data_IF_893463255855
#
_entry.id   IF_893463255855
#
_cell.length_a   1.000
_cell.length_b   1.000
_cell.length_c   1.000
_cell.angle_alpha   90.00
_cell.angle_beta   90.00
_cell.angle_gamma   90.00
#
_symmetry.space_group_name_H-M   'P 1'
#
loop_
_entity.id
_entity.type
_entity.pdbx_description
1 polymer ?
#
# COMPACT_ATOMS: atom_id res chain seq x y z
N UNK A 1 -4.52 9.05 -6.91
CA UNK A 1 -3.59 8.30 -5.95
C UNK A 1 -3.27 8.25 -4.57
N UNK A 2 -2.75 7.23 -4.19
CA UNK A 2 -2.41 6.88 -2.73
C UNK A 2 -1.20 7.30 -2.25
N UNK A 3 -1.31 7.89 -1.34
CA UNK A 3 0.10 8.88 -0.54
C UNK A 3 0.39 7.41 0.33
N UNK A 4 1.83 7.21 0.61
CA UNK A 4 2.72 6.25 1.35
C UNK A 4 3.52 7.08 2.60
N UNK A 5 3.33 7.46 3.62
CA UNK A 5 3.70 7.74 4.77
C UNK A 5 4.45 7.35 5.64
N UNK A 6 5.86 7.55 5.82
CA UNK A 6 6.41 7.06 6.86
C UNK A 6 6.34 7.58 8.47
N UNK A 7 6.64 6.78 9.17
CA UNK A 7 6.77 7.39 10.39
C UNK A 7 8.19 7.81 10.90
N UNK A 8 7.97 8.74 11.62
CA UNK A 8 8.84 9.59 12.02
C UNK A 8 10.21 8.81 12.31
N UNK A 9 11.33 8.95 11.91
CA UNK A 9 13.01 8.61 12.07
C UNK A 9 13.25 7.73 13.91
N UNK A 10 13.52 7.34 14.10
CA UNK A 10 14.04 6.94 15.78
C UNK A 10 12.99 6.56 16.53
N UNK A 11 11.63 6.34 16.10
CA UNK A 11 10.56 5.80 16.32
C UNK A 11 10.83 4.62 17.00
N UNK A 12 9.99 4.27 18.07
CA UNK A 12 10.37 2.74 18.31
C UNK A 12 8.69 2.23 18.37
N UNK A 13 8.35 0.90 18.57
CA UNK A 13 7.13 0.40 18.00
C UNK A 13 6.07 0.67 19.08
N UNK A 14 6.18 1.24 20.13
CA UNK A 14 5.18 1.98 21.36
C UNK A 14 5.11 3.58 20.12
N UNK A 15 5.52 4.04 19.78
CA UNK A 15 5.23 5.12 19.18
C UNK A 15 4.20 5.12 18.02
N UNK A 16 4.83 4.45 17.50
CA UNK A 16 3.86 4.11 16.05
C UNK A 16 2.74 3.83 16.27
N UNK A 17 2.84 2.68 17.70
CA UNK A 17 0.76 2.37 18.04
C UNK A 17 0.71 3.72 18.75
N UNK A 18 1.00 4.27 19.05
CA UNK A 18 0.53 5.20 20.17
C UNK A 18 -0.11 6.83 18.90
N UNK A 19 0.53 6.79 17.94
CA UNK A 19 0.81 8.13 16.90
C UNK A 19 -1.00 7.87 16.02
N UNK A 20 -1.44 6.57 16.44
CA UNK A 20 -3.10 6.40 15.49
C UNK A 20 -4.01 6.22 16.87
N UNK A 21 -3.59 6.62 18.18
CA UNK A 21 -4.42 6.62 18.87
C UNK A 21 -5.24 8.13 18.83
N UNK A 22 -6.29 8.85 19.48
CA UNK A 22 -7.39 9.47 19.34
C UNK A 22 -6.36 11.25 19.17
N UNK A 23 -5.46 11.15 19.93
CA UNK A 23 -4.33 12.55 19.92
C UNK A 23 -3.20 12.43 19.60
N UNK A 24 -3.03 11.21 18.53
CA UNK A 24 -1.70 11.15 18.07
C UNK A 24 -1.32 11.39 16.86
N UNK A 25 -0.14 12.07 16.13
CA UNK A 25 -0.15 12.46 15.07
C UNK A 25 -0.71 12.22 13.76
N UNK A 26 -0.84 10.54 13.58
CA UNK A 26 -1.73 9.50 12.51
C UNK A 26 -2.78 9.52 12.47
N UNK A 27 -3.64 10.26 13.61
CA UNK A 27 -4.94 9.92 14.14
C UNK A 27 -6.35 10.46 12.73
N UNK A 28 -5.58 11.55 12.50
CA UNK A 28 -6.63 11.79 10.88
C UNK A 28 -6.51 11.03 9.92
N UNK A 29 -5.38 10.19 9.41
CA UNK A 29 -5.43 9.77 8.34
C UNK A 29 -6.61 9.13 7.49
N UNK A 30 -6.43 8.97 6.14
CA UNK A 30 -7.83 8.37 5.62
C UNK A 30 -7.57 7.39 4.33
N UNK A 31 -8.53 6.85 4.05
CA UNK A 31 -8.16 5.85 2.90
C UNK A 31 -7.28 6.01 1.85
N UNK A 32 -7.04 7.17 1.31
CA UNK A 32 -5.97 7.54 0.32
C UNK A 32 -4.70 7.18 0.60
N UNK A 33 -4.38 7.07 2.17
CA UNK A 33 -2.95 7.27 2.43
C UNK A 33 -2.96 5.90 3.10
N UNK A 34 -1.61 5.47 3.31
CA UNK A 34 -0.73 3.91 3.91
C UNK A 34 0.18 4.54 4.83
N UNK A 35 0.06 4.04 5.64
CA UNK A 35 1.54 4.31 6.97
C UNK A 35 2.23 3.53 6.81
N UNK A 36 3.50 3.31 7.15
CA UNK A 36 4.16 2.57 6.78
C UNK A 36 5.25 2.55 8.32
N UNK A 37 5.90 2.00 8.84
CA UNK A 37 6.64 1.34 10.31
C UNK A 37 6.93 0.06 9.79
N UNK A 38 8.35 0.28 10.20
CA UNK A 38 9.74 0.76 10.56
C UNK A 38 10.45 1.04 9.34
N UNK A 39 11.32 1.99 9.17
CA UNK A 39 12.36 2.46 8.18
C UNK A 39 13.44 0.96 8.00
N UNK A 40 13.84 1.12 6.68
CA UNK A 40 14.31 0.24 6.75
C UNK A 40 16.01 0.76 5.82
N UNK A 41 16.49 -0.52 6.69
CA UNK A 41 18.13 -0.84 5.97
C UNK A 41 19.00 -1.23 5.10
N UNK A 42 19.58 -0.42 4.61
CA UNK A 42 20.22 -0.67 2.85
C UNK A 42 21.31 -0.58 3.31
N UNK A 43 22.82 -1.69 2.69
CA UNK A 43 23.79 -1.35 2.38
C UNK A 43 24.51 0.21 2.23
N UNK A 44 25.09 0.74 3.01
CA UNK A 44 26.26 1.79 2.70
C UNK A 44 27.00 1.56 1.74
N UNK A 45 27.38 2.08 0.49
CA UNK A 45 28.15 1.86 -1.12
C UNK A 45 29.17 2.62 -0.44
N UNK A 46 29.20 3.70 0.28
CA UNK A 46 30.22 4.47 0.41
C UNK A 46 31.08 3.70 1.99
N UNK A 47 30.64 2.44 2.74
CA UNK A 47 31.15 1.72 4.15
C UNK A 47 32.28 0.93 3.44
N UNK A 48 34.01 1.58 3.57
CA UNK A 48 35.19 0.91 3.37
C UNK A 48 35.46 0.25 4.94
N UNK A 49 35.77 -1.46 5.00
CA UNK A 49 36.25 -1.74 6.35
C UNK A 49 37.51 -1.93 6.62
N UNK A 50 38.25 -1.30 5.53
CA UNK A 50 39.86 -1.26 4.99
C UNK A 50 40.62 -0.11 5.63
N UNK A 51 40.05 0.74 6.02
CA UNK A 51 40.19 2.31 6.31
C UNK A 51 40.02 2.34 7.92
N UNK A 52 40.94 3.22 8.63
CA UNK A 52 40.86 3.51 10.13
C UNK A 52 39.14 4.25 10.34
N UNK A 53 38.51 5.12 9.69
CA UNK A 53 37.46 5.22 10.18
C UNK A 53 36.50 4.21 8.38
N UNK A 54 35.60 3.24 9.09
CA UNK A 54 35.13 2.95 7.82
C UNK A 54 33.68 3.19 7.54
N UNK A 55 32.97 4.35 8.24
CA UNK A 55 31.85 4.82 8.37
C UNK A 55 30.71 3.94 8.90
N UNK A 56 29.29 3.94 8.35
CA UNK A 56 28.07 3.25 8.95
C UNK A 56 28.00 2.30 7.71
N UNK A 57 27.98 1.27 8.19
CA UNK A 57 27.71 -0.31 7.04
C UNK A 57 26.65 0.04 6.74
N UNK A 58 25.31 0.25 7.36
CA UNK A 58 24.45 0.30 7.15
C UNK A 58 23.67 2.00 7.02
N UNK A 59 22.55 2.28 5.62
CA UNK A 59 22.12 3.60 5.56
C UNK A 59 20.23 3.34 6.59
N UNK A 60 19.67 3.71 7.36
CA UNK A 60 18.26 4.41 7.55
C UNK A 60 17.94 4.73 6.48
N UNK A 61 16.70 4.71 5.91
CA UNK A 61 15.83 4.65 4.95
C UNK A 61 14.61 4.92 5.34
N UNK A 62 13.52 5.99 4.17
CA UNK A 62 12.09 5.46 4.92
C UNK A 62 11.55 4.51 3.90
N UNK A 63 10.90 3.57 4.15
CA UNK A 63 10.37 2.55 3.72
C UNK A 63 9.22 2.84 2.28
N UNK A 64 9.06 4.06 2.53
CA UNK A 64 7.62 4.73 1.52
C UNK A 64 8.49 4.57 0.00
N UNK A 65 9.44 4.92 0.03
CA UNK A 65 10.39 4.19 -1.40
C UNK A 65 9.90 3.07 -2.27
N UNK A 66 10.56 1.97 -0.73
CA UNK A 66 10.31 1.14 -1.34
C UNK A 66 8.85 0.43 -1.82
N UNK A 67 8.45 0.60 -0.67
CA UNK A 67 6.73 0.21 -0.92
C UNK A 67 6.05 0.98 -1.99
N UNK A 68 6.59 2.08 -2.45
CA UNK A 68 5.71 2.64 -3.70
C UNK A 68 6.50 1.79 -4.84
N UNK A 69 7.66 1.51 -4.81
CA UNK A 69 8.46 0.59 -5.88
C UNK A 69 7.85 -0.63 -6.19
N UNK A 70 7.85 -1.41 -5.10
CA UNK A 70 7.64 -2.90 -4.83
C UNK A 70 5.57 -2.78 -5.54
N UNK A 71 5.15 -1.70 -5.26
CA UNK A 71 3.41 -1.09 -5.68
C UNK A 71 3.30 -1.43 -7.36
N UNK A 72 4.41 -0.61 -7.91
CA UNK A 72 4.66 -0.69 -8.86
C UNK A 72 5.18 -1.95 -10.06
N UNK A 73 5.93 -2.35 -8.86
CA UNK A 73 6.44 -3.96 -9.40
C UNK A 73 5.70 -4.50 -9.36
N UNK A 74 4.47 -4.81 -8.64
CA UNK A 74 3.49 -5.94 -8.72
C UNK A 74 2.26 -5.67 -9.56
N UNK A 75 2.04 -4.26 -9.67
CA UNK A 75 1.29 -3.40 -10.89
C UNK A 75 1.53 -4.27 -12.14
N UNK A 76 2.65 -4.06 -12.48
CA UNK A 76 3.45 -4.65 -13.56
C UNK A 76 3.27 -6.12 -14.04
N UNK A 77 3.60 -6.88 -12.51
CA UNK A 77 3.76 -8.12 -12.90
C UNK A 77 2.19 -8.90 -12.61
N UNK A 78 1.41 -8.73 -11.73
CA UNK A 78 0.34 -9.29 -11.31
C UNK A 78 -1.08 -8.44 -11.40
N UNK A 79 -0.66 -7.67 -11.56
CA UNK A 79 -2.16 -6.32 -11.77
C UNK A 79 -2.59 -5.56 -10.66
N UNK A 80 -3.50 -4.62 -10.89
CA UNK A 80 -3.56 -3.18 -9.70
C UNK A 80 -4.47 -3.90 -8.67
N UNK A 81 -5.06 -4.95 -9.22
CA UNK A 81 -5.83 -5.49 -8.01
C UNK A 81 -5.69 -6.86 -6.99
N UNK A 82 -4.25 -7.09 -7.23
CA UNK A 82 -3.70 -7.85 -6.30
C UNK A 82 -2.69 -6.91 -4.81
N UNK A 83 -2.72 -7.37 -3.69
CA UNK A 83 -1.95 -6.85 -2.66
C UNK A 83 -0.69 -6.81 -2.87
N UNK A 84 -0.07 -6.01 -2.38
CA UNK A 84 1.45 -5.48 -2.99
C UNK A 84 2.35 -6.05 -1.11
N UNK A 85 1.13 -6.60 -0.09
CA UNK A 85 1.18 -7.62 1.26
C UNK A 85 2.13 -8.68 0.83
N UNK A 86 3.03 -9.07 1.50
CA UNK A 86 4.25 -10.62 1.51
C UNK A 86 4.62 -10.61 0.07
N UNK A 87 4.99 -9.57 -0.69
CA UNK A 87 5.79 -9.66 -1.66
C UNK A 87 6.60 -9.09 -1.29
N UNK A 88 8.65 -9.66 -1.74
CA UNK A 88 9.53 -9.45 -0.93
C UNK A 88 9.94 -8.04 -1.34
N UNK A 89 10.69 -7.34 -0.99
CA UNK A 89 11.57 -6.10 -1.24
C UNK A 89 13.19 -6.76 -2.16
N UNK A 90 13.10 -5.46 -2.70
CA UNK A 90 14.57 -5.76 -2.96
C UNK A 90 15.73 -4.56 -2.24
N UNK A 91 17.28 -5.23 -2.38
CA UNK A 91 17.85 -4.26 -1.85
C UNK A 91 18.12 -3.82 -0.27
N UNK A 92 16.96 -4.26 0.59
CA UNK A 92 17.12 -4.08 1.74
C UNK A 92 17.61 -4.99 2.50
N UNK A 93 18.91 -4.94 3.40
CA UNK A 93 19.13 -5.97 4.35
C UNK A 93 18.62 -5.72 5.70
N UNK A 94 17.89 -5.23 6.76
CA UNK A 94 17.00 -5.34 7.90
C UNK A 94 16.03 -4.12 7.85
N UNK A 95 15.93 -4.02 9.20
CA UNK A 95 15.07 -2.94 9.76
C UNK A 95 15.81 -1.92 10.59
N UNK A 96 15.26 -0.88 10.70
CA UNK A 96 16.08 -0.03 12.10
C UNK A 96 15.63 -0.91 13.72
N UNK A 97 14.08 -0.80 13.43
CA UNK A 97 13.44 -1.26 14.64
C UNK A 97 12.96 -2.87 14.60
N UNK A 98 13.43 -4.16 14.58
CA UNK A 98 13.00 -5.27 14.28
C UNK A 98 12.00 -5.81 15.06
N UNK A 99 11.13 -5.77 14.43
CA UNK A 99 9.36 -6.46 14.73
C UNK A 99 9.16 -7.62 14.64
N UNK A 100 8.72 -7.97 15.79
CA UNK A 100 8.47 -9.64 16.18
C UNK A 100 7.33 -10.15 15.08
N UNK A 101 7.57 -11.18 14.31
CA UNK A 101 6.41 -12.19 13.15
C UNK A 101 6.43 -13.44 13.23
N UNK A 102 5.32 -13.59 13.78
CA UNK A 102 4.86 -15.34 13.72
C UNK A 102 3.49 -15.15 13.13
N UNK A 103 3.06 -16.01 12.10
CA UNK A 103 1.94 -16.34 11.46
C UNK A 103 0.84 -17.38 12.56
N UNK A 104 1.54 -18.17 13.34
CA UNK A 104 0.70 -18.25 14.14
C UNK A 104 -0.01 -17.63 15.68
N UNK A 105 0.97 -16.88 15.30
CA UNK A 105 1.05 -15.78 16.81
C UNK A 105 -0.06 -14.64 16.52
N UNK A 106 -1.55 -14.30 16.76
CA UNK A 106 -1.80 -12.88 16.51
C UNK A 106 -1.63 -11.85 17.56
N UNK A 107 -0.66 -12.00 18.37
CA UNK A 107 -0.42 -10.96 19.43
C UNK A 107 1.10 -10.45 19.09
N UNK A 108 2.22 -10.90 18.00
CA UNK A 108 3.12 -10.60 17.45
C UNK A 108 2.76 -9.32 16.93
N UNK A 109 4.09 -8.32 17.02
CA UNK A 109 3.96 -7.00 16.81
C UNK A 109 3.35 -6.11 14.89
N UNK A 110 4.26 -7.28 14.82
CA UNK A 110 3.22 -7.10 13.49
C UNK A 110 1.92 -6.85 13.16
N UNK A 111 1.37 -8.31 13.77
CA UNK A 111 -0.36 -7.97 13.78
C UNK A 111 -0.40 -6.57 14.77
N UNK A 112 -0.50 -6.40 16.02
CA UNK A 112 -0.42 -5.55 16.66
C UNK A 112 -0.79 -3.42 15.56
N UNK A 113 0.30 -3.97 14.87
CA UNK A 113 0.91 -2.80 14.09
C UNK A 113 -0.50 -2.56 12.62
N UNK A 114 -0.59 -4.08 12.11
CA UNK A 114 -1.78 -4.11 11.24
C UNK A 114 -3.03 -3.72 11.80
N UNK A 115 -3.03 -4.16 13.00
CA UNK A 115 -4.53 -3.74 13.84
C UNK A 115 -4.84 -2.67 13.87
N UNK A 116 -3.65 -1.74 14.20
CA UNK A 116 -3.68 -0.29 13.51
C UNK A 116 -3.86 0.90 12.54
N UNK A 117 -4.02 -0.24 11.09
CA UNK A 117 -3.90 0.48 9.92
C UNK A 117 -1.98 0.50 9.49
N UNK A 118 -1.27 0.26 10.45
CA UNK A 118 -0.01 0.44 10.10
C UNK A 118 0.28 -0.82 8.85
N UNK A 119 1.02 -1.00 7.48
CA UNK A 119 1.76 -1.89 7.21
C UNK A 119 2.96 -1.57 7.96
N UNK A 120 3.29 -3.26 7.59
CA UNK A 120 5.30 -3.16 8.51
C UNK A 120 6.05 -4.45 7.34
N UNK A 121 7.54 -4.09 7.84
CA UNK A 121 8.15 -4.94 7.14
C UNK A 121 8.76 -6.07 8.42
N UNK A 122 8.29 -7.18 7.73
CA UNK A 122 8.91 -8.56 8.64
C UNK A 122 9.67 -9.45 7.84
N UNK A 123 10.84 -9.89 8.47
CA UNK A 123 11.44 -11.10 7.56
C UNK A 123 10.72 -12.54 7.86
N UNK A 124 10.11 -12.49 6.75
CA UNK A 124 9.67 -14.07 6.46
C UNK A 124 10.65 -15.30 5.71
N UNK A 125 9.97 -16.25 6.87
CA UNK A 125 10.90 -17.76 6.41
C UNK A 125 10.73 -17.95 4.99
N UNK A 126 12.04 -17.98 4.70
CA UNK A 126 12.34 -18.31 3.49
C UNK A 126 12.10 -17.35 2.21
N UNK A 127 11.32 -16.27 2.59
CA UNK A 127 11.25 -15.69 1.15
C UNK A 127 11.80 -13.76 1.72
N UNK A 128 12.27 -13.71 2.75
CA UNK A 128 13.05 -12.77 2.54
C UNK A 128 12.36 -11.45 3.67
N UNK A 129 12.91 -10.48 3.15
CA UNK A 129 12.10 -9.09 3.72
C UNK A 129 10.79 -8.58 3.30
N UNK A 130 9.64 -8.65 3.49
CA UNK A 130 8.60 -8.55 2.69
C UNK A 130 7.49 -7.29 3.28
N UNK A 131 7.01 -6.44 2.49
CA UNK A 131 5.95 -6.06 2.93
C UNK A 131 4.80 -7.20 4.00
N UNK A 132 4.45 -6.47 4.60
CA UNK A 132 3.36 -7.20 5.34
C UNK A 132 2.14 -6.27 6.51
N UNK A 133 0.87 -6.39 5.55
CA UNK A 133 0.08 -5.22 5.55
C UNK A 133 -0.89 -5.11 4.65
N UNK A 134 -2.42 -5.04 4.44
CA UNK A 134 -3.20 -4.92 2.88
C UNK A 134 -4.04 -3.20 3.35
N UNK A 135 -3.49 -3.05 4.51
CA UNK A 135 -4.41 -1.58 5.45
C UNK A 135 -4.30 -0.46 4.52
N UNK A 136 -5.24 0.51 4.33
CA UNK A 136 -5.32 1.82 4.43
C UNK A 136 -5.11 2.22 5.49
N UNK A 137 -4.76 3.62 6.00
CA UNK A 137 -4.35 4.86 6.99
C UNK A 137 -5.89 4.94 7.57
N UNK A 138 -7.07 4.57 7.03
CA UNK A 138 -8.39 4.41 7.24
C UNK A 138 -8.49 3.98 8.22
N UNK A 139 -8.06 2.59 7.86
CA UNK A 139 -8.53 1.83 9.34
C UNK A 139 -7.69 1.83 10.75
N UNK A 140 -7.72 1.38 11.90
CA UNK A 140 -9.51 0.81 12.08
C UNK A 140 -10.96 2.06 11.80
N UNK A 141 -10.63 2.87 12.23
CA UNK A 141 -11.59 3.78 12.22
C UNK A 141 -12.82 3.14 10.88
N UNK A 142 -12.31 2.76 9.56
CA UNK A 142 -13.31 2.70 9.05
C UNK A 142 -13.32 1.38 8.61
N UNK A 143 -14.13 0.43 8.54
CA UNK A 143 -13.60 -1.51 8.36
C UNK A 143 -14.78 -1.67 6.72
N UNK A 144 -15.25 -0.84 5.79
CA UNK A 144 -15.51 -1.35 4.60
C UNK A 144 -14.82 -1.38 4.01
N UNK A 145 -14.73 -2.02 3.17
CA UNK A 145 -14.07 -2.58 1.92
C UNK A 145 -12.82 -1.36 1.43
N UNK A 146 -13.18 -0.71 1.79
CA UNK A 146 -12.06 0.86 1.17
C UNK A 146 -11.30 0.90 2.66
N UNK A 147 -11.11 0.15 3.12
CA UNK A 147 -10.03 0.32 4.44
C UNK A 147 -9.06 -1.13 3.81
N UNK A 148 -8.98 -1.54 2.66
CA UNK A 148 -8.45 -2.59 1.95
C UNK A 148 -7.70 -1.62 0.66
N UNK A 149 -6.35 -1.51 1.15
CA UNK A 149 -5.68 -0.80 -0.48
C UNK A 149 -5.49 -1.46 -1.55
N UNK A 150 -5.59 -2.98 -1.75
CA UNK A 150 -5.92 -3.00 -3.45
C UNK A 150 -6.95 -2.80 -3.62
N UNK A 151 -8.55 -2.80 -2.78
CA UNK A 151 -9.63 -2.13 -3.34
C UNK A 151 -9.45 -0.70 -3.44
N UNK A 152 -9.51 -0.34 -2.34
CA UNK A 152 -9.10 1.39 -2.59
C UNK A 152 -8.56 1.90 -3.82
N UNK A 153 -7.31 1.00 -4.47
CA UNK A 153 -6.36 1.61 -5.91
C UNK A 153 -7.61 0.90 -6.44
N UNK A 154 -8.15 -0.39 -6.61
CA UNK A 154 -8.93 -1.18 -7.84
C UNK A 154 -9.57 0.00 -8.31
N UNK A 155 -10.49 0.48 -7.07
CA UNK A 155 -12.25 1.99 -6.88
C UNK A 155 -11.21 2.88 -7.91
N UNK A 156 -10.41 3.40 -7.37
CA UNK A 156 -9.53 4.49 -8.20
C UNK A 156 -9.30 4.82 -9.65
N UNK A 157 -8.85 3.10 -10.08
CA UNK A 157 -8.37 2.72 -11.54
C UNK A 157 -9.85 2.78 -12.37
N UNK A 158 -10.87 2.08 -11.39
CA UNK A 158 -11.83 2.23 -12.42
C UNK A 158 -12.78 2.93 -12.08
N UNK A 159 -13.16 4.38 -11.52
CA UNK A 159 -13.27 5.49 -11.62
C UNK A 159 -12.46 6.07 -12.26
N UNK A 160 -11.40 6.48 -12.12
CA UNK A 160 -10.18 7.36 -13.57
C UNK A 160 -10.89 6.83 -15.23
N UNK A 161 -11.05 5.04 -15.18
CA UNK A 161 -11.46 4.92 -16.74
C UNK A 161 -12.14 5.32 -16.94
N UNK A 162 -13.50 4.82 -16.15
CA UNK A 162 -14.93 5.10 -16.54
C UNK A 162 -15.35 6.64 -16.67
N UNK A 163 -14.40 7.62 -16.21
CA UNK A 163 -14.31 9.52 -16.46
C UNK A 163 -13.73 9.54 -17.49
N UNK A 164 -12.43 8.66 -17.96
CA UNK A 164 -12.18 9.25 -19.22
C UNK A 164 -12.82 8.78 -20.42
N UNK A 165 -13.64 7.95 -20.46
CA UNK A 165 -14.03 7.11 -21.21
C UNK A 165 -15.50 8.11 -21.44
N UNK A 166 -16.21 8.45 -20.55
CA UNK A 166 -17.09 9.69 -20.36
C UNK A 166 -16.64 10.76 -20.80
N UNK A 167 -15.35 11.15 -21.08
CA UNK A 167 -15.19 12.78 -20.51
C UNK A 167 -15.36 12.92 -22.74
N UNK A 168 -15.54 12.44 -23.05
CA UNK A 168 -16.05 12.91 -24.55
C UNK A 168 -17.73 13.19 -24.55
N UNK A 169 -18.50 12.98 -23.73
CA UNK A 169 -19.68 13.49 -23.58
C UNK A 169 -19.87 14.58 -22.59
N UNK A 170 -18.86 15.24 -22.51
CA UNK A 170 -18.72 16.43 -21.41
C UNK A 170 -18.99 17.61 -22.62
N UNK A 171 -19.66 18.49 -22.19
CA UNK A 171 -20.19 19.60 -22.96
C UNK A 171 -20.56 19.40 -23.98
N UNK A 172 -21.72 18.24 -24.46
CA UNK A 172 -22.36 17.96 -25.98
C UNK A 172 -23.73 19.23 -25.47
N UNK A 173 -24.02 19.60 -26.50
CA UNK A 173 -25.57 20.61 -26.37
C UNK A 173 -26.77 19.67 -25.98
N UNK A 174 -26.56 19.01 -25.87
CA UNK A 174 -27.97 17.98 -25.81
C UNK A 174 -27.60 16.31 -25.93
N UNK A 175 -27.64 16.34 -24.66
CA UNK A 175 -27.71 15.21 -24.10
C UNK A 175 -29.08 14.30 -24.70
N UNK A 176 -29.10 12.88 -25.98
CA UNK A 176 -29.88 12.19 -25.95
C UNK A 176 -30.11 10.92 -25.29
N UNK A 177 -30.88 10.00 -25.37
CA UNK A 177 -31.39 9.12 -24.62
C UNK A 177 -30.25 8.11 -25.14
N UNK A 178 -30.06 8.35 -26.24
CA UNK A 178 -29.11 7.08 -27.11
C UNK A 178 -27.59 7.37 -26.85
N UNK A 179 -27.37 8.58 -26.26
CA UNK A 179 -25.72 8.94 -25.58
C UNK A 179 -25.99 8.26 -23.81
N UNK A 180 -26.81 8.52 -23.25
CA UNK A 180 -27.24 7.23 -22.01
C UNK A 180 -26.95 6.43 -22.20
N UNK A 181 -27.54 5.66 -23.30
CA UNK A 181 -27.23 4.08 -23.57
C UNK A 181 -25.75 3.76 -24.02
N UNK A 182 -25.41 4.42 -24.67
CA UNK A 182 -23.81 4.13 -25.14
C UNK A 182 -22.83 4.20 -23.80
N UNK A 183 -23.24 5.45 -22.84
CA UNK A 183 -22.37 5.60 -21.78
C UNK A 183 -22.78 4.37 -21.15
N UNK A 184 -23.71 4.06 -20.97
CA UNK A 184 -24.33 2.43 -19.94
C UNK A 184 -23.51 1.46 -20.35
N UNK A 185 -23.82 1.01 -21.87
CA UNK A 185 -23.13 0.20 -22.84
C UNK A 185 -21.33 0.11 -22.69
N UNK A 186 -20.28 1.17 -22.91
CA UNK A 186 -19.31 1.26 -22.81
C UNK A 186 -19.11 1.05 -20.73
N UNK A 187 -20.06 1.57 -20.19
CA UNK A 187 -19.47 1.00 -18.79
C UNK A 187 -19.63 -0.45 -18.40
N UNK A 188 -20.45 -1.36 -19.09
CA UNK A 188 -21.01 -2.70 -18.95
C UNK A 188 -19.78 -3.06 -19.33
N UNK A 189 -19.39 -2.87 -20.78
CA UNK A 189 -18.48 -3.59 -21.32
C UNK A 189 -17.31 -3.53 -20.71
N UNK A 190 -16.85 -2.55 -20.02
CA UNK A 190 -15.53 -2.24 -19.18
C UNK A 190 -15.63 -3.15 -18.07
N UNK A 191 -16.83 -3.69 -17.39
CA UNK A 191 -16.79 -4.38 -16.29
C UNK A 191 -16.71 -5.95 -16.57
N UNK A 192 -17.68 -6.58 -17.48
CA UNK A 192 -17.36 -7.53 -18.34
C UNK A 192 -15.95 -7.93 -18.14
N UNK A 193 -15.49 -6.95 -19.36
CA UNK A 193 -14.16 -7.91 -19.66
C UNK A 193 -13.23 -7.17 -18.04
N UNK A 194 -13.15 -6.47 -17.20
CA UNK A 194 -12.43 -6.98 -16.03
C UNK A 194 -13.22 -8.23 -15.16
N UNK A 195 -14.24 -8.73 -15.44
CA UNK A 195 -14.90 -9.99 -14.84
C UNK A 195 -14.24 -11.01 -15.82
N UNK A 196 -13.61 -10.95 -16.81
CA UNK A 196 -13.42 -11.89 -17.61
C UNK A 196 -11.80 -12.38 -17.37
N UNK A 197 -11.34 -11.32 -16.90
CA UNK A 197 -9.79 -10.80 -16.89
C UNK A 197 -9.64 -11.29 -15.18
N UNK A 198 -10.80 -11.50 -14.54
CA UNK A 198 -10.91 -12.33 -13.48
C UNK A 198 -10.29 -11.17 -12.19
N UNK A 199 -10.12 -9.65 -12.33
CA UNK A 199 -9.99 -8.54 -11.69
C UNK A 199 -10.94 -8.15 -10.88
N UNK A 200 -11.86 -8.78 -10.73
CA UNK A 200 -13.40 -8.31 -10.21
C UNK A 200 -13.94 -9.40 -9.99
N UNK A 201 -14.72 -9.65 -8.96
CA UNK A 201 -15.87 -11.05 -9.32
C UNK A 201 -17.09 -10.67 -9.71
N UNK A 202 -17.97 -11.83 -10.18
CA UNK A 202 -19.04 -11.17 -10.61
C UNK A 202 -20.11 -11.09 -9.13
N UNK A 203 -20.67 -9.73 -9.56
CA UNK A 203 -21.65 -9.34 -8.34
C UNK A 203 -23.13 -10.23 -9.05
N UNK A 204 -23.73 -11.62 -8.24
CA UNK A 204 -24.88 -11.84 -8.71
C UNK A 204 -26.19 -11.22 -8.31
#
# INVERSE_FOLDING_TARGET
>A
AMAYIDTPDGWGFNQAIESRGAEGDFATLKAGQKLLFPHVLVANPEYNPDVEDPGERYLTLPVSAYAAGLRAKVDLTEGWHVSSSNHAYTGIEGTDVPITFALSDKTCEANLLNAQGITTVVNMYGNGIVEWGNYTAAFPSTTTPDAFECVRRSLMIMKRSITMACAQFIDVKQVKQADIDLVRNIVNQYYNRLTAEGKIAVSY
#
